data_IF_543827681386
#
_entry.id   IF_543827681386
#
_cell.length_a   1.000
_cell.length_b   1.000
_cell.length_c   1.000
_cell.angle_alpha   90.00
_cell.angle_beta   90.00
_cell.angle_gamma   90.00
#
_symmetry.space_group_name_H-M   'P 1'
#
loop_
_entity.id
_entity.type
_entity.pdbx_description
1 polymer ?
#
# COMPACT_ATOMS: atom_id res chain seq x y z
N UNK A 1 29.24 -22.29 13.31
CA UNK A 1 28.02 -21.38 13.30
C UNK A 1 27.27 -21.54 12.76
N UNK A 2 26.29 -21.26 13.53
CA UNK A 2 24.87 -21.60 13.37
C UNK A 2 24.54 -19.70 12.84
N UNK A 3 24.43 -19.95 11.26
CA UNK A 3 23.42 -18.42 10.24
C UNK A 3 22.71 -17.93 10.93
N UNK A 4 22.01 -17.11 11.65
CA UNK A 4 20.34 -16.44 11.70
C UNK A 4 20.11 -15.63 10.30
N UNK A 5 19.78 -16.72 9.67
CA UNK A 5 18.52 -16.41 7.97
C UNK A 5 17.62 -15.81 9.02
N UNK A 6 17.07 -14.42 8.08
CA UNK A 6 15.92 -13.79 8.15
C UNK A 6 15.22 -14.35 7.96
N UNK A 7 13.43 -14.79 8.64
CA UNK A 7 12.55 -15.15 8.46
C UNK A 7 11.37 -13.76 7.99
N UNK A 8 11.45 -14.11 6.42
CA UNK A 8 9.96 -12.98 6.22
C UNK A 8 8.69 -13.16 6.08
N UNK A 9 7.66 -12.53 6.53
CA UNK A 9 6.24 -13.34 6.03
C UNK A 9 5.47 -11.63 5.85
N UNK A 10 4.95 -12.40 4.84
CA UNK A 10 3.69 -10.84 4.28
C UNK A 10 2.60 -10.62 5.24
N UNK A 11 2.43 -9.45 5.78
CA UNK A 11 1.03 -8.77 6.05
C UNK A 11 -0.03 -9.41 5.67
N UNK A 12 -0.92 -9.18 7.01
CA UNK A 12 -2.07 -8.97 6.32
C UNK A 12 -2.80 -7.98 4.86
N UNK A 13 -3.28 -7.73 4.06
CA UNK A 13 -3.75 -6.60 3.25
C UNK A 13 -4.49 -5.21 4.38
N UNK A 14 -3.89 -4.28 3.94
CA UNK A 14 -4.58 -2.87 4.81
C UNK A 14 -5.11 -1.81 4.02
N UNK A 15 -6.20 -1.85 4.20
CA UNK A 15 -7.07 -0.71 3.18
C UNK A 15 -7.56 0.28 4.57
N UNK A 16 -7.03 1.30 4.52
CA UNK A 16 -7.64 2.54 6.08
C UNK A 16 -7.53 3.53 5.48
N UNK A 17 -7.46 4.19 4.38
CA UNK A 17 -8.35 5.35 3.65
C UNK A 17 -9.13 5.00 2.39
N UNK A 18 -10.08 5.79 2.11
CA UNK A 18 -10.89 5.74 0.68
C UNK A 18 -10.90 6.97 0.20
N UNK A 19 -11.24 6.64 -1.22
CA UNK A 19 -11.11 7.75 -1.75
C UNK A 19 -12.21 8.40 -1.82
N UNK A 20 -12.26 9.74 -1.99
CA UNK A 20 -13.12 10.74 -1.73
C UNK A 20 -12.85 11.65 -3.30
N UNK A 21 -14.17 12.00 -3.82
CA UNK A 21 -14.84 12.47 -4.90
C UNK A 21 -14.19 14.35 -4.85
N UNK A 22 -13.65 14.73 -3.95
CA UNK A 22 -13.19 16.09 -4.03
C UNK A 22 -11.49 16.04 -4.64
N UNK A 23 -11.18 17.29 -5.16
CA UNK A 23 -10.53 17.34 -5.56
C UNK A 23 -8.73 17.16 -5.22
N UNK A 24 -8.84 17.16 -3.78
CA UNK A 24 -7.68 17.20 -3.12
C UNK A 24 -7.64 15.42 -2.52
N UNK A 25 -8.95 15.24 -2.53
CA UNK A 25 -9.38 13.70 -2.17
C UNK A 25 -7.80 12.97 -2.75
N UNK A 26 -8.05 11.25 -2.46
CA UNK A 26 -7.39 10.26 -3.34
C UNK A 26 -7.28 9.56 -2.15
N UNK A 27 -6.35 8.46 -2.19
CA UNK A 27 -6.10 7.13 -1.35
C UNK A 27 -4.83 7.41 -0.92
N UNK A 28 -4.61 7.17 -0.10
CA UNK A 28 -3.47 6.96 0.63
C UNK A 28 -3.21 6.13 1.84
N UNK A 29 -2.61 4.75 1.47
CA UNK A 29 -2.01 3.93 2.88
C UNK A 29 -0.72 3.75 3.28
N UNK A 30 -0.57 4.98 4.03
CA UNK A 30 0.68 4.92 4.95
C UNK A 30 0.56 3.67 6.47
N UNK A 31 2.00 3.65 6.79
CA UNK A 31 2.27 2.89 7.86
C UNK A 31 2.02 3.19 9.15
N UNK A 32 1.98 4.94 8.91
CA UNK A 32 1.17 5.65 10.31
C UNK A 32 0.01 5.62 10.85
N UNK A 33 -1.10 5.74 9.69
CA UNK A 33 -2.25 5.13 9.21
C UNK A 33 -2.57 4.30 9.98
N UNK A 34 -1.92 2.80 9.25
CA UNK A 34 -2.11 1.49 9.84
C UNK A 34 -2.09 0.94 11.33
N UNK A 35 -0.61 1.58 11.67
CA UNK A 35 -0.53 1.54 12.70
C UNK A 35 -1.55 2.04 13.87
N UNK A 36 -2.01 3.30 13.71
CA UNK A 36 -3.06 3.56 14.24
C UNK A 36 -4.40 3.38 14.18
N UNK A 37 -5.00 2.46 13.23
CA UNK A 37 -5.97 1.63 13.01
C UNK A 37 -5.66 0.06 13.69
N UNK A 38 -4.40 -0.57 14.59
CA UNK A 38 -4.25 -1.39 15.05
C UNK A 38 -3.39 -2.28 14.31
N UNK A 39 -3.38 -1.94 12.90
CA UNK A 39 -2.18 -2.62 11.97
C UNK A 39 -0.88 -3.46 12.06
N UNK A 40 -0.42 -4.16 11.97
CA UNK A 40 0.88 -4.61 12.52
C UNK A 40 1.96 -4.43 11.44
N UNK A 41 2.36 -3.65 11.25
CA UNK A 41 3.41 -3.14 10.48
C UNK A 41 4.64 -3.21 10.76
N UNK A 42 5.67 -3.83 10.92
CA UNK A 42 7.64 -3.59 11.08
C UNK A 42 8.06 -2.33 10.52
N UNK A 43 9.10 -2.54 11.68
CA UNK A 43 9.51 -0.62 11.32
C UNK A 43 10.13 -0.71 9.92
N UNK A 44 10.73 -1.79 9.42
CA UNK A 44 11.57 -2.01 8.20
C UNK A 44 10.77 -2.78 7.29
N UNK A 45 9.95 -2.69 6.69
CA UNK A 45 9.32 -3.62 5.53
C UNK A 45 10.32 -3.88 4.49
N UNK A 46 10.67 -4.50 3.96
CA UNK A 46 11.58 -4.95 3.48
C UNK A 46 10.75 -5.18 1.48
N UNK A 47 9.71 -5.59 1.04
CA UNK A 47 8.87 -5.26 0.18
C UNK A 47 7.53 -4.57 0.11
N UNK A 48 6.89 -4.58 -0.56
CA UNK A 48 5.38 -4.01 -0.55
C UNK A 48 4.73 -4.53 -1.96
N UNK A 49 3.97 -4.80 -2.12
CA UNK A 49 2.23 -5.03 -2.89
C UNK A 49 1.67 -4.59 -2.21
N UNK A 50 0.69 -3.45 -3.60
CA UNK A 50 -0.18 -2.83 -3.98
C UNK A 50 -1.51 -3.01 -4.72
N UNK A 51 -2.42 -3.00 -4.28
CA UNK A 51 -3.15 -3.57 -5.22
C UNK A 51 -4.91 -2.91 -5.46
N UNK A 52 -5.74 -2.75 -6.31
CA UNK A 52 -6.79 -1.96 -6.17
C UNK A 52 -7.56 -2.79 -6.05
N UNK A 53 -8.88 -2.53 -5.28
CA UNK A 53 -9.38 -3.91 -4.48
C UNK A 53 -10.56 -4.18 -5.31
N UNK A 54 -10.83 -3.56 -6.43
CA UNK A 54 -12.05 -3.79 -7.24
C UNK A 54 -10.91 -4.67 -8.63
N UNK A 55 -10.03 -4.18 -8.70
CA UNK A 55 -9.87 -5.46 -9.60
C UNK A 55 -8.16 -5.90 -9.24
N UNK A 56 -8.23 -6.93 -8.43
CA UNK A 56 -7.08 -7.45 -7.88
C UNK A 56 -5.87 -8.20 -8.74
N UNK A 57 -6.51 -8.80 -9.84
CA UNK A 57 -5.48 -9.38 -11.06
C UNK A 57 -4.98 -8.11 -11.99
N UNK A 58 -5.46 -7.16 -11.85
CA UNK A 58 -5.05 -6.22 -12.34
C UNK A 58 -3.36 -5.14 -11.99
N UNK A 59 -2.56 -5.14 -12.78
CA UNK A 59 -1.14 -4.52 -12.02
C UNK A 59 -1.73 -3.29 -12.03
N UNK A 60 -0.77 -2.32 -10.73
CA UNK A 60 -1.01 -0.98 -10.95
C UNK A 60 -0.80 -0.33 -12.67
N UNK A 61 0.07 -0.33 -13.48
CA UNK A 61 0.60 -0.09 -14.86
C UNK A 61 -0.85 0.18 -15.80
N UNK A 62 -1.78 -0.98 -15.56
CA UNK A 62 -2.76 -1.60 -16.07
C UNK A 62 -3.91 -0.49 -15.90
N UNK A 63 -3.96 -0.04 -14.83
CA UNK A 63 -4.97 0.41 -14.07
C UNK A 63 -5.07 2.09 -15.38
N UNK A 64 -4.51 2.53 -15.40
CA UNK A 64 -4.15 3.69 -16.18
C UNK A 64 -4.62 4.59 -15.39
N UNK A 65 -4.38 4.53 -14.29
CA UNK A 65 -4.18 6.13 -12.50
C UNK A 65 -2.08 6.27 -12.49
N UNK A 66 -2.13 7.27 -12.16
CA UNK A 66 -0.97 7.59 -11.38
C UNK A 66 -0.86 7.46 -9.99
N UNK A 67 -0.38 6.03 -9.67
CA UNK A 67 -0.15 5.49 -8.28
C UNK A 67 1.38 5.26 -7.93
N UNK A 68 1.11 5.87 -6.89
CA UNK A 68 2.60 5.81 -6.40
C UNK A 68 2.76 4.89 -4.78
N UNK A 69 3.70 3.44 -5.25
CA UNK A 69 3.76 2.09 -4.47
C UNK A 69 5.17 2.33 -4.01
N UNK A 70 5.66 2.67 -2.93
CA UNK A 70 7.12 2.25 -2.50
C UNK A 70 7.03 2.07 -1.28
N UNK A 71 8.49 0.76 -0.68
CA UNK A 71 8.30 0.54 0.66
C UNK A 71 8.55 1.57 1.36
N UNK A 72 9.46 2.85 0.82
CA UNK A 72 9.70 3.75 1.64
C UNK A 72 8.36 5.01 2.49
N UNK A 73 6.99 4.40 1.84
CA UNK A 73 6.46 5.39 2.29
C UNK A 73 4.68 4.95 2.42
N UNK A 74 4.77 3.71 1.92
CA UNK A 74 3.19 2.80 1.39
C UNK A 74 2.54 3.18 0.02
N UNK A 75 1.44 3.55 0.00
CA UNK A 75 0.88 3.77 -1.41
C UNK A 75 0.11 5.48 -1.46
N UNK A 76 0.17 6.52 -1.90
CA UNK A 76 0.20 7.46 -2.18
C UNK A 76 -0.76 7.56 -3.98
N UNK A 77 -2.01 7.84 -4.01
CA UNK A 77 -2.88 8.27 -5.13
C UNK A 77 -3.30 9.29 -4.63
N UNK A 78 -3.49 10.71 -5.91
CA UNK A 78 -4.06 11.55 -5.55
C UNK A 78 -4.87 11.81 -6.60
N UNK A 79 -6.34 12.86 -6.51
CA UNK A 79 -6.79 12.74 -7.49
C UNK A 79 -6.82 14.24 -8.57
N UNK A 80 -5.91 14.80 -8.12
CA UNK A 80 -5.15 15.74 -8.91
C UNK A 80 -4.43 15.08 -9.58
N UNK A 81 -3.73 14.77 -9.57
CA UNK A 81 -2.99 13.68 -10.48
C UNK A 81 -3.18 12.80 -11.64
N UNK A 82 -4.40 12.72 -11.70
CA UNK A 82 -5.34 11.37 -12.38
C UNK A 82 -5.90 12.16 -13.43
N UNK A 83 -5.84 11.38 -14.74
CA UNK A 83 -6.51 12.17 -16.03
C UNK A 83 -7.57 12.04 -16.63
N UNK A 84 -8.39 12.23 -17.67
CA UNK A 84 -9.60 12.04 -17.93
C UNK A 84 -10.90 12.61 -17.14
N UNK A 85 -11.97 12.30 -17.46
CA UNK A 85 -13.54 12.88 -16.74
C UNK A 85 -13.53 12.31 -15.78
N UNK A 86 -13.01 11.18 -15.06
CA UNK A 86 -13.27 10.31 -13.62
C UNK A 86 -12.01 10.81 -12.72
N UNK A 87 -11.22 11.51 -12.48
CA UNK A 87 -9.99 11.44 -11.33
C UNK A 87 -9.96 11.16 -10.06
N UNK A 88 -11.20 10.77 -9.94
CA UNK A 88 -10.93 9.76 -8.65
C UNK A 88 -9.68 8.08 -8.38
N UNK A 89 -9.28 8.46 -7.73
CA UNK A 89 -8.31 6.88 -7.60
C UNK A 89 -9.59 5.75 -6.64
N UNK A 90 -9.11 4.86 -7.44
CA UNK A 90 -9.68 3.49 -7.14
C UNK A 90 -9.50 3.29 -5.16
N UNK A 91 -9.87 2.54 -4.91
CA UNK A 91 -9.77 2.06 -3.78
C UNK A 91 -8.55 1.20 -3.43
N UNK A 92 -7.87 1.12 -2.90
CA UNK A 92 -6.07 0.61 -2.97
C UNK A 92 -5.97 0.29 -1.49
N UNK A 93 -5.06 -0.55 -1.44
CA UNK A 93 -4.75 -2.06 -0.03
C UNK A 93 -3.16 -2.17 -0.54
N UNK A 94 -2.97 -2.12 0.45
CA UNK A 94 -1.25 -2.72 0.39
C UNK A 94 -0.86 -3.97 1.21
N UNK A 95 0.40 -4.66 0.97
CA UNK A 95 0.63 -5.32 1.97
C UNK A 95 2.19 -5.27 2.53
N UNK A 96 2.95 -5.59 3.28
CA UNK A 96 4.32 -5.37 3.28
C UNK A 96 5.06 -6.83 3.89
N UNK A 97 6.30 -6.77 3.17
CA UNK A 97 7.27 -8.46 3.29
C UNK A 97 7.93 -7.78 4.79
N UNK A 98 7.50 -8.26 5.92
CA UNK A 98 8.35 -7.99 7.38
C UNK A 98 9.18 -9.25 7.81
N UNK A 99 10.90 -9.11 7.70
CA UNK A 99 11.45 -9.92 8.26
C UNK A 99 11.88 -9.77 9.60
N UNK A 100 11.72 -10.93 10.52
CA UNK A 100 12.24 -10.76 11.51
C UNK A 100 13.60 -12.11 11.73
N UNK A 101 14.73 -11.62 12.69
CA UNK A 101 15.56 -13.00 13.47
C UNK A 101 15.01 -13.96 14.12
N UNK A 102 14.25 -15.42 14.05
CA UNK A 102 13.76 -15.83 14.95
C UNK A 102 15.25 -16.34 15.84
N UNK A 103 15.01 -16.61 17.08
CA UNK A 103 16.49 -16.94 17.59
C UNK A 103 15.71 -18.36 17.71
#
# INVERSE_FOLDING_TARGET
>A
TTTCEPRCQWTEWFDEDYPKSEKAGGDVESYDKIRRAGGAVCEQPQGIECQAENFPNVRLEELNQHVHCDVSFGLVCRNDEQVGLFKMCYNYRIRVLCCGYSH
#
